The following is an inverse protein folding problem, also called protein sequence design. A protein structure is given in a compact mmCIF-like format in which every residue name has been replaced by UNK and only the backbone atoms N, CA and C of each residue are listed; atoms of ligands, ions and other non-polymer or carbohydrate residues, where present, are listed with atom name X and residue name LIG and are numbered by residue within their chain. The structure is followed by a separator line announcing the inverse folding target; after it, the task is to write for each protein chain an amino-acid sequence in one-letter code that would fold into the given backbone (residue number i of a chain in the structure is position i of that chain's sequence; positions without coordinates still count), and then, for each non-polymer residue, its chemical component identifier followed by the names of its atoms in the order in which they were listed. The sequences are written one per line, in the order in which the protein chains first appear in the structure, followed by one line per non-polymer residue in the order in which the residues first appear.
data_IF_249892269450
#
_entry.id   IF_249892269450
#
_cell.length_a   1.000
_cell.length_b   1.000
_cell.length_c   1.000
_cell.angle_alpha   90.00
_cell.angle_beta   90.00
_cell.angle_gamma   90.00
#
_symmetry.space_group_name_H-M   'P 1'
#
loop_
_entity.id
_entity.type
_entity.pdbx_description
1 polymer ?
#
# COMPACT_ATOMS: atom_id res chain seq x y z
N UNK A 1 -13.51 11.20 1.18
CA UNK A 1 -13.24 9.79 0.79
C UNK A 1 -12.41 9.81 -0.54
N UNK A 2 -11.24 9.63 -0.40
CA UNK A 2 -10.12 9.16 -1.08
C UNK A 2 -9.42 7.86 -1.57
N UNK A 3 -9.61 7.51 -2.59
CA UNK A 3 -8.81 5.98 -3.45
C UNK A 3 -7.45 6.09 -2.99
N UNK A 4 -6.77 5.00 -2.67
CA UNK A 4 -5.45 4.48 -2.32
C UNK A 4 -5.44 3.03 -3.28
N UNK A 5 -3.91 3.23 -3.66
CA UNK A 5 -3.44 2.06 -3.93
C UNK A 5 -2.30 1.08 -3.34
N UNK A 6 -2.38 0.11 -2.87
CA UNK A 6 -1.34 -0.57 -2.29
C UNK A 6 -0.94 -1.76 -3.15
N UNK A 7 0.21 -1.47 -3.94
CA UNK A 7 0.69 -2.11 -4.55
C UNK A 7 2.09 -3.11 -3.81
N UNK A 8 2.18 -3.85 -3.72
CA UNK A 8 3.54 -5.06 -3.35
C UNK A 8 4.23 -5.95 -4.30
N UNK A 9 5.37 -5.52 -4.27
CA UNK A 9 6.54 -6.29 -5.24
C UNK A 9 7.03 -7.52 -4.46
N UNK A 10 7.61 -8.52 -5.09
CA UNK A 10 8.74 -10.00 -4.73
C UNK A 10 10.35 -8.87 -4.77
N UNK A 11 10.56 -9.62 -4.18
CA UNK A 11 12.25 -9.20 -4.36
C UNK A 11 13.00 -9.33 -5.57
N UNK A 12 12.28 -10.43 -6.23
CA UNK A 12 12.29 -10.26 -7.70
C UNK A 12 11.97 -9.10 -8.72
N UNK A 13 11.26 -8.09 -8.48
CA UNK A 13 10.51 -7.15 -9.09
C UNK A 13 8.99 -7.57 -9.40
N UNK A 14 8.55 -8.74 -9.24
CA UNK A 14 7.05 -8.85 -9.64
C UNK A 14 5.91 -8.47 -8.92
N UNK A 15 5.02 -8.22 -9.34
CA UNK A 15 3.73 -7.89 -8.74
C UNK A 15 3.28 -8.52 -7.91
N UNK A 16 3.27 -8.90 -6.28
CA UNK A 16 2.78 -9.77 -5.69
C UNK A 16 1.14 -9.78 -5.08
N UNK A 17 0.76 -8.22 -5.00
CA UNK A 17 -0.30 -7.72 -4.65
C UNK A 17 -0.49 -6.57 -5.06
N UNK A 18 -1.73 -6.25 -5.18
CA UNK A 18 -2.18 -5.25 -5.86
C UNK A 18 -3.92 -4.63 -5.59
N UNK A 19 -4.61 -4.30 -4.87
CA UNK A 19 -5.20 -3.70 -4.03
C UNK A 19 -5.59 -2.04 -4.03
N UNK A 20 -6.71 -2.14 -4.59
CA UNK A 20 -7.24 -0.60 -4.47
C UNK A 20 -8.28 -0.12 -2.76
N UNK A 21 -8.28 0.61 -2.05
CA UNK A 21 -9.14 0.39 -0.76
C UNK A 21 -9.48 2.32 -1.04
N UNK A 22 -10.32 2.78 0.12
CA UNK A 22 -10.68 4.01 0.37
C UNK A 22 -10.57 4.20 1.79
N UNK A 23 -10.14 5.50 1.94
CA UNK A 23 -9.66 6.16 3.38
C UNK A 23 -10.12 7.18 3.23
N UNK A 24 -10.41 8.18 4.79
CA UNK A 24 -10.77 9.67 4.80
C UNK A 24 -9.90 10.44 5.15
N UNK A 25 -8.35 9.64 5.35
CA UNK A 25 -7.44 11.04 5.07
C UNK A 25 -6.22 10.13 4.88
N UNK A 26 -5.21 10.53 4.57
CA UNK A 26 -3.39 9.69 4.44
C UNK A 26 -3.10 8.84 5.99
N UNK A 27 -3.32 9.59 7.13
CA UNK A 27 -3.16 8.88 8.14
C UNK A 27 -3.48 7.38 8.27
N UNK A 28 -5.02 7.86 8.20
CA UNK A 28 -6.28 6.23 7.85
C UNK A 28 -5.77 5.49 7.01
N UNK A 29 -5.03 5.65 5.94
CA UNK A 29 -5.10 4.94 4.79
C UNK A 29 -3.43 4.35 5.10
N UNK A 30 -2.33 4.77 5.77
CA UNK A 30 -1.47 4.44 6.40
C UNK A 30 -1.47 3.16 7.40
N UNK A 31 -2.90 3.11 8.13
CA UNK A 31 -3.06 2.15 9.23
C UNK A 31 -3.53 1.16 7.98
N UNK A 32 -4.61 1.53 7.55
CA UNK A 32 -5.42 0.43 6.71
C UNK A 32 -4.39 -0.42 5.77
N UNK A 33 -3.10 0.62 5.11
CA UNK A 33 -2.06 -0.32 4.11
C UNK A 33 -1.19 -1.39 5.11
N UNK A 34 -0.83 -0.51 6.41
CA UNK A 34 0.21 -1.52 7.35
C UNK A 34 -0.85 -2.37 7.87
N UNK A 35 -1.96 -2.74 8.04
CA UNK A 35 -2.63 -3.74 9.01
C UNK A 35 -2.67 -4.76 7.64
N UNK A 36 -3.07 -4.16 6.16
CA UNK A 36 -3.11 -5.51 5.18
C UNK A 36 -1.76 -5.80 5.00
N UNK A 37 -0.66 -5.33 4.93
CA UNK A 37 0.68 -6.07 5.13
C UNK A 37 1.16 -7.02 5.67
N UNK A 38 0.65 -6.27 7.24
CA UNK A 38 0.97 -7.25 8.05
C UNK A 38 0.19 -8.15 7.94
N UNK A 39 -1.31 -8.72 8.20
CA UNK A 39 -2.17 -9.63 7.68
C UNK A 39 -2.01 -10.23 6.21
N UNK A 40 -1.16 -9.96 5.45
CA UNK A 40 -0.76 -10.54 4.52
C UNK A 40 0.98 -10.85 4.04
N UNK A 41 1.36 -10.80 5.67
CA UNK A 41 2.95 -11.04 5.71
C UNK A 41 4.22 -10.44 4.53
N UNK A 42 3.50 -9.31 4.39
CA UNK A 42 4.30 -8.64 3.10
C UNK A 42 4.87 -7.49 3.87
N UNK A 43 5.13 -6.93 4.89
CA UNK A 43 5.54 -6.23 5.75
C UNK A 43 7.14 -5.68 5.06
N UNK A 44 7.93 -7.08 5.20
CA UNK A 44 9.31 -6.92 4.87
C UNK A 44 9.53 -7.02 3.10
N UNK A 45 8.59 -7.17 2.25
CA UNK A 45 8.48 -7.03 0.87
C UNK A 45 8.47 -5.43 0.59
N UNK A 46 8.87 -5.30 -0.79
CA UNK A 46 8.84 -3.95 -1.37
C UNK A 46 7.54 -3.31 -2.00
N UNK A 47 7.26 -2.87 -0.88
CA UNK A 47 5.15 -2.01 -1.30
C UNK A 47 5.68 -0.43 -0.87
N UNK A 48 4.47 -0.39 -2.00
CA UNK A 48 4.07 1.11 -2.34
C UNK A 48 2.53 1.41 -1.81
N UNK A 49 2.34 2.31 -1.46
CA UNK A 49 0.80 3.17 -1.05
C UNK A 49 0.75 4.58 -1.74
N UNK A 50 -0.07 4.59 -2.73
CA UNK A 50 -0.29 6.08 -3.80
C UNK A 50 -1.91 6.45 -3.61
N UNK A 51 -2.22 7.34 -3.58
CA UNK A 51 -3.02 7.98 -3.69
C UNK A 51 -3.94 7.83 -5.30
N UNK A 52 -5.17 7.76 -5.69
CA UNK A 52 -5.72 8.15 -6.73
C UNK A 52 -4.97 9.77 -7.17
N UNK A 53 -4.65 10.28 -6.47
CA UNK A 53 -4.09 11.30 -7.30
C UNK A 53 -2.58 11.53 -7.44
N UNK A 54 -1.77 10.42 -7.32
CA UNK A 54 -0.68 10.07 -7.24
C UNK A 54 0.31 10.29 -6.24
N UNK A 55 -0.08 10.73 -5.30
CA UNK A 55 0.69 11.06 -4.09
C UNK A 55 0.81 9.66 -3.56
N UNK A 56 2.26 9.96 -3.32
CA UNK A 56 3.39 8.41 -2.42
C UNK A 56 2.70 8.57 -0.69
N UNK A 57 2.01 8.00 -0.18
CA UNK A 57 1.64 8.25 0.60
C UNK A 57 3.36 6.75 1.91
N UNK A 58 3.45 5.88 1.53
CA UNK A 58 3.94 4.44 2.24
C UNK A 58 5.14 3.92 0.71
N UNK A 59 5.80 4.40 1.56
CA UNK A 59 6.94 3.02 0.38
C UNK A 59 8.26 2.81 0.83
N UNK A 60 8.20 1.39 1.10
CA UNK A 60 9.09 0.42 1.55
C UNK A 60 9.99 -0.39 0.42
N UNK A 61 11.34 -0.78 0.64
CA UNK A 61 12.38 -0.95 -0.58
C UNK A 61 12.09 -2.37 0.31
#
# INVERSE_FOLDING_TARGET
MVSYFLTVFDQSGEKLYDESFIATNNSQAKEIGLRKLKELEFTEHTHRCVTADGKLLLFHR
#
